data_IF_201334148776
#
_entry.id   IF_201334148776
#
_cell.length_a   1.000
_cell.length_b   1.000
_cell.length_c   1.000
_cell.angle_alpha   90.00
_cell.angle_beta   90.00
_cell.angle_gamma   90.00
#
_symmetry.space_group_name_H-M   'P 1'
#
loop_
_entity.id
_entity.type
_entity.pdbx_description
1 polymer ?
#
# COMPACT_ATOMS: atom_id res chain seq x y z
N UNK A 1 -8.81 -6.00 -15.67
CA UNK A 1 -9.82 -4.92 -16.09
C UNK A 1 -10.28 -4.94 -14.22
N UNK A 2 -9.32 -3.58 -13.60
CA UNK A 2 -9.95 -3.12 -12.94
C UNK A 2 -10.91 -2.82 -11.54
N UNK A 3 -10.34 -4.34 -10.65
CA UNK A 3 -11.16 -4.65 -9.45
C UNK A 3 -11.17 -3.61 -8.18
N UNK A 4 -9.41 -3.28 -8.41
CA UNK A 4 -9.10 -2.65 -7.25
C UNK A 4 -9.20 -0.94 -7.68
N UNK A 5 -10.25 -0.62 -6.97
CA UNK A 5 -10.66 1.00 -6.24
C UNK A 5 -10.15 1.84 -5.31
N UNK A 6 -9.32 2.55 -5.38
CA UNK A 6 -8.36 3.82 -3.89
C UNK A 6 -8.89 4.78 -4.17
N UNK A 7 -9.72 5.30 -2.81
CA UNK A 7 -10.16 6.77 -2.85
C UNK A 7 -9.03 7.41 -1.69
N UNK A 8 -8.42 8.17 -2.44
CA UNK A 8 -7.22 8.83 -1.97
C UNK A 8 -7.49 10.10 -0.59
N UNK A 9 -8.89 10.55 -0.89
CA UNK A 9 -9.14 11.35 -0.06
C UNK A 9 -9.71 10.50 1.34
N UNK A 10 -10.76 9.73 1.25
CA UNK A 10 -10.94 9.11 2.36
C UNK A 10 -9.97 7.95 2.67
N UNK A 11 -8.98 7.53 1.82
CA UNK A 11 -8.07 6.43 2.36
C UNK A 11 -8.74 5.24 2.64
N UNK A 12 -9.65 4.99 1.51
CA UNK A 12 -10.36 3.86 1.46
C UNK A 12 -9.73 2.85 0.04
N UNK A 13 -9.60 1.76 0.21
CA UNK A 13 -9.59 0.43 -1.06
C UNK A 13 -10.74 -0.21 -0.96
N UNK A 14 -11.24 -0.78 -2.37
CA UNK A 14 -12.20 -1.66 -1.97
C UNK A 14 -11.96 -2.36 -3.43
N UNK A 15 -11.73 -3.58 -3.23
CA UNK A 15 -11.37 -5.00 -4.23
C UNK A 15 -13.39 -5.51 -4.60
N UNK A 16 -13.51 -5.14 -6.17
CA UNK A 16 -14.52 -5.95 -6.74
C UNK A 16 -15.44 -5.64 -6.24
N UNK A 17 -15.59 -4.16 -5.52
CA UNK A 17 -16.56 -3.30 -5.15
C UNK A 17 -16.50 -3.43 -3.06
N UNK A 18 -15.67 -4.17 -3.01
CA UNK A 18 -16.28 -4.69 -1.61
C UNK A 18 -14.69 -3.97 -0.73
N UNK A 19 -14.95 -3.47 0.69
CA UNK A 19 -14.34 -2.77 1.45
C UNK A 19 -12.96 -3.43 1.64
N UNK A 20 -11.71 -2.92 1.34
CA UNK A 20 -10.43 -4.06 2.50
C UNK A 20 -10.46 -2.99 3.35
N UNK A 21 -10.25 -3.67 4.52
CA UNK A 21 -9.70 -2.89 5.32
C UNK A 21 -8.06 -2.98 5.32
N UNK A 22 -7.41 -1.68 5.39
CA UNK A 22 -6.00 -1.61 5.37
C UNK A 22 -5.55 -0.74 6.31
N UNK A 23 -4.57 -0.53 7.23
CA UNK A 23 -3.31 -0.33 7.98
C UNK A 23 -3.32 1.54 6.82
N UNK A 24 -3.06 2.41 7.36
CA UNK A 24 -2.48 3.45 7.21
C UNK A 24 -1.44 3.21 6.36
N UNK A 25 -0.02 2.21 6.57
CA UNK A 25 1.04 1.60 6.01
C UNK A 25 0.94 1.20 4.70
N UNK A 26 -0.24 0.03 4.55
CA UNK A 26 -0.64 -1.11 3.61
C UNK A 26 -1.15 -0.02 2.78
N UNK A 27 -2.27 0.98 2.70
CA UNK A 27 -3.24 1.96 2.46
C UNK A 27 -2.11 2.90 0.81
N UNK A 28 -0.98 3.21 2.23
CA UNK A 28 0.51 4.38 1.24
C UNK A 28 0.71 3.29 0.72
N UNK A 29 1.61 2.01 0.88
CA UNK A 29 2.26 1.00 -0.12
C UNK A 29 1.31 1.19 -1.00
N UNK A 30 0.18 0.63 -1.18
CA UNK A 30 -0.72 0.13 -2.05
C UNK A 30 -1.14 1.24 -3.11
N UNK A 31 -1.14 2.39 -2.54
CA UNK A 31 -1.14 3.90 -3.56
C UNK A 31 0.10 3.89 -4.41
N UNK A 32 1.63 3.59 -3.60
CA UNK A 32 2.52 3.79 -3.96
C UNK A 32 2.76 2.68 -5.30
N UNK A 33 2.32 1.90 -5.07
CA UNK A 33 2.49 0.30 -6.08
C UNK A 33 1.16 0.48 -7.14
N UNK A 34 0.51 0.81 -7.05
CA UNK A 34 -1.03 1.75 -7.95
C UNK A 34 -0.46 2.83 -8.40
N UNK A 35 0.53 3.89 -8.38
CA UNK A 35 0.67 4.68 -9.36
C UNK A 35 1.43 4.15 -10.43
N UNK A 36 2.51 3.22 -10.14
CA UNK A 36 3.33 2.59 -11.05
C UNK A 36 2.89 0.84 -11.41
N UNK A 37 1.94 0.96 -11.74
CA UNK A 37 1.66 -0.59 -12.45
C UNK A 37 2.72 -1.52 -12.98
N UNK A 38 3.18 -2.91 -12.15
CA UNK A 38 3.81 -3.47 -13.28
C UNK A 38 5.35 -2.98 -13.04
N UNK A 39 5.79 -1.96 -12.08
CA UNK A 39 6.73 -1.56 -12.06
C UNK A 39 7.44 -2.46 -10.72
N UNK A 40 8.27 -2.75 -10.48
CA UNK A 40 9.53 -3.72 -9.44
C UNK A 40 10.08 -2.38 -8.48
N UNK A 41 9.47 -2.44 -7.37
CA UNK A 41 10.05 -1.56 -6.17
C UNK A 41 11.00 -2.82 -5.35
N UNK A 42 11.73 -1.80 -5.01
CA UNK A 42 13.53 -2.34 -4.29
C UNK A 42 12.50 -2.07 -2.68
N UNK A 43 13.14 -2.93 -1.49
CA UNK A 43 12.89 -2.68 -0.19
C UNK A 43 13.10 -1.06 0.31
N UNK A 44 14.24 -0.83 -0.01
CA UNK A 44 14.64 1.01 0.06
C UNK A 44 13.48 2.02 -1.00
N UNK A 45 13.38 1.70 -1.96
CA UNK A 45 12.64 2.61 -2.87
C UNK A 45 11.04 2.79 -1.79
N UNK A 46 10.55 1.45 -1.77
CA UNK A 46 9.21 1.24 -0.45
C UNK A 46 9.47 2.20 0.51
N UNK A 47 10.11 1.99 1.27
CA UNK A 47 10.44 2.44 2.57
C UNK A 47 10.63 4.04 2.40
N UNK A 48 11.48 4.66 0.92
CA UNK A 48 10.88 6.03 0.94
C UNK A 48 10.16 6.54 0.31
N UNK A 49 9.28 6.13 -0.65
CA UNK A 49 7.97 6.01 -0.55
C UNK A 49 7.41 6.62 0.50
N UNK A 50 7.33 6.24 1.83
CA UNK A 50 6.32 6.00 2.81
C UNK A 50 6.47 6.91 3.89
N UNK A 51 7.94 6.92 3.54
CA UNK A 51 8.63 8.25 4.95
C UNK A 51 8.46 9.20 4.96
N UNK A 52 7.41 9.61 4.20
CA UNK A 52 7.59 11.40 3.43
C UNK A 52 6.13 11.97 4.41
N UNK A 53 5.39 11.12 5.13
CA UNK A 53 4.49 11.70 6.24
C UNK A 53 4.55 11.11 7.57
N UNK A 54 5.36 10.01 8.00
CA UNK A 54 5.28 9.75 9.09
C UNK A 54 5.94 7.88 9.14
N UNK A 55 6.40 8.02 9.93
CA UNK A 55 7.20 6.64 11.05
C UNK A 55 8.69 6.27 10.40
N UNK A 56 9.76 6.90 11.32
CA UNK A 56 10.59 7.00 11.15
C UNK A 56 11.30 4.84 12.07
N UNK A 57 10.32 4.66 12.38
CA UNK A 57 10.03 3.26 13.33
C UNK A 57 10.03 1.89 12.86
N UNK A 58 9.70 1.78 11.63
CA UNK A 58 9.24 0.58 10.70
C UNK A 58 10.46 0.10 10.01
N UNK A 59 11.52 0.35 9.74
CA UNK A 59 12.10 -0.14 8.65
C UNK A 59 12.21 -1.89 8.53
N UNK A 60 11.99 -2.53 9.72
CA UNK A 60 12.22 -3.93 10.27
C UNK A 60 10.56 -5.04 10.15
N UNK A 61 9.75 -4.18 9.25
CA UNK A 61 8.16 -4.96 8.90
C UNK A 61 7.50 -4.52 7.69
N UNK A 62 8.17 -4.25 6.80
CA UNK A 62 7.66 -3.65 5.70
C UNK A 62 7.20 -4.89 4.85
N UNK A 63 7.73 -6.15 4.84
CA UNK A 63 7.46 -7.30 4.24
C UNK A 63 6.63 -7.79 4.90
N UNK A 64 6.13 -7.82 5.92
CA UNK A 64 5.08 -8.20 6.64
C UNK A 64 3.58 -7.18 6.61
N UNK A 65 3.96 -5.82 6.00
CA UNK A 65 2.90 -5.16 5.47
C UNK A 65 2.96 -5.32 4.14
N UNK A 66 3.52 -5.85 3.40
CA UNK A 66 3.16 -6.14 2.07
C UNK A 66 2.77 -7.61 2.03
N UNK A 67 3.17 -8.61 2.95
CA UNK A 67 2.64 -9.46 2.90
C UNK A 67 1.05 -9.97 3.81
N UNK A 68 0.79 -9.00 4.43
CA UNK A 68 -0.32 -8.58 4.74
C UNK A 68 -1.81 -7.85 3.55
N UNK A 69 -0.88 -6.99 2.99
CA UNK A 69 -1.28 -6.18 1.87
C UNK A 69 -2.18 -7.38 0.99
N UNK A 70 -0.97 -8.11 0.29
CA UNK A 70 -1.27 -9.19 -0.42
C UNK A 70 -2.42 -10.34 0.01
N UNK A 71 -2.96 -10.07 1.05
CA UNK A 71 -3.68 -11.45 1.70
C UNK A 71 -5.12 -10.53 1.86
N UNK A 72 -5.31 -9.19 1.96
CA UNK A 72 -6.47 -8.17 1.75
C UNK A 72 -6.47 -7.95 0.43
N UNK A 73 -5.95 -7.97 -0.30
CA UNK A 73 -6.24 -8.37 -1.86
C UNK A 73 -6.66 -9.53 -2.36
#
# INVERSE_FOLDING_TARGET
MGELTLDLGRREARLAGRPVALTTIQFDLLTVLAQRPGQVFSRLQLLDAVQGEAFAGYERTIDAHIKNLRQAL
#
